data_IF_619714130654
#
_entry.id   IF_619714130654
#
_cell.length_a   1.000
_cell.length_b   1.000
_cell.length_c   1.000
_cell.angle_alpha   90.00
_cell.angle_beta   90.00
_cell.angle_gamma   90.00
#
_symmetry.space_group_name_H-M   'P 1'
#
loop_
_entity.id
_entity.type
_entity.pdbx_description
1 polymer ?
#
# COMPACT_ATOMS: atom_id res chain seq x y z
N UNK A 1 0.98 -11.18 62.70
CA UNK A 1 2.43 -11.78 62.06
C UNK A 1 2.77 -10.02 61.72
N UNK A 2 3.97 -9.82 62.88
CA UNK A 2 5.61 -9.86 62.31
C UNK A 2 5.40 -8.66 61.33
N UNK A 3 6.26 -7.57 61.86
CA UNK A 3 7.37 -6.74 62.39
C UNK A 3 8.26 -5.87 60.55
N UNK A 4 7.84 -5.01 60.68
CA UNK A 4 8.61 -3.29 61.20
C UNK A 4 9.78 -3.39 60.48
N UNK A 5 10.09 -1.95 60.00
CA UNK A 5 11.40 -1.72 60.20
C UNK A 5 12.62 -1.00 58.82
N UNK A 6 12.05 -0.05 58.23
CA UNK A 6 12.76 0.81 58.99
C UNK A 6 14.63 0.99 58.18
N UNK A 7 14.09 1.57 57.04
CA UNK A 7 15.72 2.90 56.85
C UNK A 7 17.11 2.39 56.66
N UNK A 8 17.89 2.84 55.37
CA UNK A 8 18.74 3.87 55.65
C UNK A 8 19.68 4.31 54.58
N UNK A 9 19.55 5.90 54.04
CA UNK A 9 20.93 6.27 53.16
C UNK A 9 22.20 5.81 53.49
N UNK A 10 23.01 5.31 52.79
CA UNK A 10 24.37 6.47 52.40
C UNK A 10 25.21 5.36 51.58
N UNK A 11 25.81 5.94 50.39
CA UNK A 11 27.34 5.52 50.47
C UNK A 11 28.06 6.67 48.94
N UNK A 12 28.38 7.11 49.11
CA UNK A 12 29.30 7.94 47.80
C UNK A 12 29.76 6.57 48.18
N UNK A 13 30.80 6.21 47.02
CA UNK A 13 31.97 5.90 47.44
C UNK A 13 32.55 6.48 45.42
N UNK A 14 33.85 6.73 45.66
CA UNK A 14 34.66 7.83 44.75
C UNK A 14 35.60 7.21 43.87
N UNK A 15 35.77 7.53 42.84
CA UNK A 15 37.11 7.59 41.74
C UNK A 15 37.87 6.43 42.24
N UNK A 16 38.02 5.47 41.14
CA UNK A 16 39.47 4.77 40.72
C UNK A 16 39.69 4.76 39.32
N UNK A 17 40.47 5.89 38.50
CA UNK A 17 40.98 6.12 37.34
C UNK A 17 42.06 4.38 36.90
N UNK A 18 41.47 3.83 36.34
CA UNK A 18 42.57 2.78 35.52
C UNK A 18 42.45 2.99 34.16
N UNK A 19 43.17 3.73 33.62
CA UNK A 19 43.91 3.94 32.25
C UNK A 19 43.93 2.76 31.88
N UNK A 20 43.86 1.96 30.88
CA UNK A 20 44.00 0.99 29.97
C UNK A 20 44.29 1.31 28.61
N UNK A 21 45.43 1.50 27.86
CA UNK A 21 45.69 1.63 26.81
C UNK A 21 45.71 0.35 25.88
N UNK A 22 44.54 0.38 25.43
CA UNK A 22 44.76 -0.45 24.73
C UNK A 22 44.15 0.28 22.52
N UNK A 23 45.38 0.23 22.78
CA UNK A 23 45.95 0.63 21.18
C UNK A 23 45.40 -0.06 20.24
N UNK A 24 44.52 -0.55 19.64
CA UNK A 24 44.36 -1.70 18.49
C UNK A 24 42.46 -1.98 18.04
N UNK A 25 42.60 -0.93 16.74
CA UNK A 25 41.22 -1.61 16.41
C UNK A 25 39.92 -1.95 16.93
N UNK A 26 39.52 -0.61 16.81
CA UNK A 26 38.00 -0.33 16.32
C UNK A 26 37.34 0.18 15.43
N UNK A 27 37.10 0.11 14.30
CA UNK A 27 36.27 1.05 13.20
C UNK A 27 34.76 1.27 13.91
N UNK A 28 34.60 2.49 13.83
CA UNK A 28 33.59 3.07 14.20
C UNK A 28 32.26 1.59 13.81
N UNK A 29 31.94 0.82 15.09
CA UNK A 29 30.89 -0.09 15.24
C UNK A 29 29.52 1.28 15.17
N UNK A 30 29.24 2.58 14.51
CA UNK A 30 28.16 3.17 14.26
C UNK A 30 27.42 3.25 13.25
N UNK A 31 28.21 2.25 12.12
CA UNK A 31 27.40 2.32 11.22
C UNK A 31 26.30 0.94 10.65
N UNK A 32 26.85 0.08 11.73
CA UNK A 32 26.06 -1.05 11.09
C UNK A 32 24.60 -1.37 12.03
N UNK A 33 24.00 -0.25 12.78
CA UNK A 33 22.68 0.11 13.07
C UNK A 33 21.65 0.77 12.71
N UNK A 34 22.41 1.77 11.22
CA UNK A 34 21.51 2.00 10.46
C UNK A 34 21.30 1.21 8.99
N UNK A 35 22.24 0.30 8.70
CA UNK A 35 21.87 -0.85 7.73
C UNK A 35 20.24 -1.69 7.90
N UNK A 36 19.99 -1.77 9.43
CA UNK A 36 19.04 -2.73 9.67
C UNK A 36 17.57 -2.13 9.72
N UNK A 37 17.36 -0.71 9.42
CA UNK A 37 16.35 0.21 9.46
C UNK A 37 16.26 0.19 7.11
N UNK A 38 17.13 -0.38 7.10
CA UNK A 38 16.50 -0.56 5.12
C UNK A 38 15.56 -1.85 4.78
N UNK A 39 14.80 -1.90 5.99
CA UNK A 39 13.48 -2.77 5.53
C UNK A 39 12.45 -1.57 5.22
N UNK A 40 12.86 -0.60 5.42
CA UNK A 40 11.95 0.55 4.95
C UNK A 40 11.34 -0.24 3.56
N UNK A 41 9.96 -0.19 3.50
CA UNK A 41 9.20 -0.29 2.44
C UNK A 41 9.11 0.86 2.13
N UNK A 42 9.04 1.57 0.88
CA UNK A 42 9.24 2.66 0.61
C UNK A 42 8.02 2.64 0.32
N UNK A 43 7.42 3.50 1.20
CA UNK A 43 5.96 3.72 1.68
C UNK A 43 5.47 5.21 0.11
N UNK A 44 5.17 4.69 -0.40
CA UNK A 44 4.50 5.63 -1.61
C UNK A 44 3.61 6.72 -1.15
N UNK A 45 4.18 8.48 -1.47
CA UNK A 45 3.85 9.67 -0.73
C UNK A 45 2.04 9.35 -0.77
N UNK A 46 2.24 10.35 0.01
CA UNK A 46 0.18 10.56 -0.43
C UNK A 46 -0.25 11.43 -1.36
N UNK A 47 -0.76 10.96 -2.38
CA UNK A 47 -0.91 11.55 -3.94
C UNK A 47 -2.24 10.61 -4.60
N UNK A 48 -2.41 10.94 -5.94
CA UNK A 48 -2.88 10.01 -6.85
C UNK A 48 -2.30 9.48 -8.32
N UNK A 49 -2.31 8.40 -8.24
CA UNK A 49 -1.01 7.48 -9.19
C UNK A 49 -2.14 6.97 -10.79
N UNK A 50 -1.54 6.63 -11.42
CA UNK A 50 -2.13 6.09 -12.55
C UNK A 50 -1.29 4.74 -12.36
N UNK A 51 -2.11 3.42 -12.49
CA UNK A 51 -1.68 2.12 -12.05
C UNK A 51 -2.35 0.95 -12.97
N UNK A 52 -2.22 0.35 -13.15
CA UNK A 52 -2.24 -1.32 -14.44
C UNK A 52 -3.54 -2.17 -13.26
N UNK A 53 -4.75 -1.98 -14.00
CA UNK A 53 -5.76 -3.01 -13.08
C UNK A 53 -5.28 -4.34 -14.27
N UNK A 54 -5.12 -5.70 -13.38
CA UNK A 54 -5.38 -6.74 -14.14
C UNK A 54 -6.62 -7.43 -13.99
N UNK A 55 -7.28 -8.03 -14.47
CA UNK A 55 -8.56 -8.77 -14.13
C UNK A 55 -8.23 -10.72 -14.98
N UNK A 56 -8.86 -11.09 -13.97
CA UNK A 56 -8.32 -12.54 -13.88
C UNK A 56 -9.86 -13.15 -13.82
N UNK A 57 -9.99 -14.45 -14.76
CA UNK A 57 -10.87 -15.50 -13.98
C UNK A 57 -10.93 -16.11 -13.31
N UNK A 58 -11.91 -16.18 -12.24
CA UNK A 58 -12.07 -16.81 -11.02
C UNK A 58 -10.83 -18.24 -11.02
N UNK A 59 -10.24 -18.02 -9.66
CA UNK A 59 -9.32 -19.21 -9.49
C UNK A 59 -7.98 -19.45 -10.58
N UNK A 60 -8.03 -18.86 -11.67
CA UNK A 60 -7.20 -18.83 -12.77
C UNK A 60 -6.02 -17.46 -12.89
N UNK A 61 -5.07 -17.80 -14.05
CA UNK A 61 -4.21 -16.59 -13.88
C UNK A 61 -4.57 -16.61 -15.53
N UNK A 62 -5.79 -16.72 -16.19
CA UNK A 62 -6.33 -16.18 -17.39
C UNK A 62 -7.26 -14.67 -17.52
N UNK A 63 -6.66 -13.72 -18.13
CA UNK A 63 -7.23 -12.67 -18.38
C UNK A 63 -9.04 -12.68 -18.18
N UNK A 64 -9.37 -11.96 -17.47
CA UNK A 64 -11.00 -11.97 -17.74
C UNK A 64 -11.13 -10.93 -18.84
N UNK A 65 -12.53 -11.30 -19.24
CA UNK A 65 -13.18 -10.27 -20.00
C UNK A 65 -13.67 -9.24 -19.60
N UNK A 66 -13.49 -9.08 -17.92
CA UNK A 66 -14.17 -7.32 -16.92
C UNK A 66 -13.22 -6.78 -17.25
N UNK A 67 -11.77 -7.25 -17.82
CA UNK A 67 -10.69 -6.31 -18.36
C UNK A 67 -11.13 -5.12 -19.47
N UNK A 68 -12.33 -5.67 -20.35
CA UNK A 68 -12.68 -4.72 -21.67
C UNK A 68 -13.39 -3.95 -21.04
N UNK A 69 -13.79 -4.08 -19.50
CA UNK A 69 -15.22 -2.70 -19.34
C UNK A 69 -14.31 -2.05 -18.40
N UNK A 70 -13.63 -2.39 -17.46
CA UNK A 70 -13.00 -1.91 -16.89
C UNK A 70 -11.43 -1.09 -17.45
N UNK A 71 -11.65 0.45 -16.54
CA UNK A 71 -10.46 1.00 -17.67
C UNK A 71 -10.38 2.24 -16.55
N UNK A 72 -9.22 3.09 -16.88
CA UNK A 72 -8.59 4.01 -16.35
C UNK A 72 -8.41 4.05 -14.92
N UNK A 73 -7.52 3.01 -14.69
CA UNK A 73 -7.57 2.74 -12.84
C UNK A 73 -6.61 3.51 -12.43
N UNK A 74 -6.81 3.59 -11.13
CA UNK A 74 -6.07 5.45 -10.46
C UNK A 74 -6.31 4.61 -9.05
N UNK A 75 -5.01 4.82 -8.09
CA UNK A 75 -5.38 4.46 -6.53
C UNK A 75 -4.77 6.11 -6.39
N UNK A 76 -5.42 6.42 -4.99
CA UNK A 76 -5.00 7.13 -4.58
C UNK A 76 -4.68 6.97 -2.61
N UNK A 77 -3.21 7.24 -2.44
CA UNK A 77 -2.68 7.29 -1.23
C UNK A 77 -2.96 8.17 -0.18
N UNK A 78 -3.26 8.09 1.08
CA UNK A 78 -3.65 9.06 1.95
C UNK A 78 -3.41 8.25 3.70
N UNK A 79 -2.29 8.64 3.92
CA UNK A 79 -1.36 7.56 4.93
C UNK A 79 -1.24 6.23 4.16
N UNK A 80 -1.90 5.62 5.27
CA UNK A 80 -1.97 3.97 5.11
C UNK A 80 -3.13 3.52 4.15
N UNK A 81 -4.00 4.56 3.53
CA UNK A 81 -5.23 3.88 2.89
C UNK A 81 -4.69 4.15 1.53
N UNK A 82 -4.95 2.63 0.50
CA UNK A 82 -4.97 2.98 -0.48
C UNK A 82 -6.39 2.84 -1.43
N UNK A 83 -7.07 3.89 -1.99
CA UNK A 83 -8.20 4.05 -2.38
C UNK A 83 -8.37 4.26 -3.63
N UNK A 84 -8.72 2.95 -4.29
CA UNK A 84 -8.89 2.72 -5.85
C UNK A 84 -10.36 3.30 -6.34
N UNK A 85 -9.60 3.94 -7.81
CA UNK A 85 -10.98 5.08 -8.46
C UNK A 85 -10.66 3.88 -9.46
N UNK A 86 -11.93 3.24 -10.54
CA UNK A 86 -11.96 3.07 -12.12
C UNK A 86 -13.45 3.60 -12.70
N UNK A 87 -12.91 3.37 -13.73
CA UNK A 87 -14.47 3.37 -14.56
C UNK A 87 -14.82 2.39 -15.33
N UNK A 88 -15.87 2.23 -15.49
CA UNK A 88 -17.15 1.15 -15.51
C UNK A 88 -17.33 1.54 -17.15
N UNK A 89 -17.13 1.08 -17.81
CA UNK A 89 -17.69 1.27 -19.40
C UNK A 89 -19.20 0.26 -19.72
N UNK A 90 -20.25 0.89 -20.54
CA UNK A 90 -21.19 0.18 -20.91
C UNK A 90 -21.86 0.21 -19.09
N UNK A 91 -21.89 1.08 -18.30
CA UNK A 91 -22.49 0.57 -16.85
C UNK A 91 -23.73 0.14 -17.12
N UNK A 92 -24.38 0.64 -17.52
CA UNK A 92 -25.71 0.13 -17.70
C UNK A 92 -26.38 -1.25 -17.91
N UNK A 93 -25.25 -2.07 -18.11
CA UNK A 93 -24.95 -3.71 -18.29
C UNK A 93 -24.67 -4.16 -16.54
N UNK A 94 -23.63 -3.39 -15.97
CA UNK A 94 -23.50 -3.70 -14.64
C UNK A 94 -24.85 -3.30 -13.42
N UNK A 95 -25.71 -4.53 -12.60
CA UNK A 95 -26.94 -4.76 -12.39
C UNK A 95 -25.70 -4.06 -10.75
N UNK A 96 -24.70 -4.61 -10.28
CA UNK A 96 -24.34 -4.43 -9.51
C UNK A 96 -22.57 -4.87 -9.23
N UNK A 97 -21.94 -4.23 -9.08
CA UNK A 97 -20.50 -4.64 -8.32
C UNK A 97 -19.96 -4.64 -7.18
N UNK A 98 -19.57 -5.88 -6.74
CA UNK A 98 -19.08 -5.78 -5.36
C UNK A 98 -17.80 -6.45 -5.40
N UNK A 99 -17.14 -5.77 -4.34
CA UNK A 99 -15.30 -5.87 -3.68
C UNK A 99 -15.66 -6.86 -2.53
N UNK A 100 -14.80 -8.08 -2.54
CA UNK A 100 -14.41 -8.51 -1.26
C UNK A 100 -13.61 -7.84 -0.23
N UNK A 101 -14.45 -7.90 1.11
CA UNK A 101 -13.67 -7.00 2.08
C UNK A 101 -12.18 -7.65 2.64
N UNK A 102 -11.32 -6.79 2.97
CA UNK A 102 -9.76 -7.29 2.81
C UNK A 102 -9.71 -7.62 4.53
N UNK A 103 -10.25 -7.23 5.31
CA UNK A 103 -10.09 -7.91 6.98
C UNK A 103 -11.50 -9.09 6.95
N UNK A 104 -12.40 -9.17 6.08
CA UNK A 104 -13.17 -10.35 5.89
C UNK A 104 -13.48 -11.16 5.06
N UNK A 105 -12.70 -12.43 4.65
CA UNK A 105 -12.67 -13.01 3.11
C UNK A 105 -13.75 -13.88 3.25
N UNK A 106 -14.85 -13.76 2.21
CA UNK A 106 -15.88 -14.36 1.83
C UNK A 106 -17.49 -13.07 1.87
N UNK A 107 -16.53 -11.69 2.69
CA UNK A 107 -17.49 -11.09 2.36
C UNK A 107 -17.37 -9.94 1.56
N UNK A 108 -18.89 -10.04 0.85
CA UNK A 108 -18.55 -8.41 -0.64
C UNK A 108 -19.64 -7.37 -0.25
N UNK A 109 -18.37 -6.10 -0.16
CA UNK A 109 -19.44 -5.05 -0.42
C UNK A 109 -19.36 -4.37 -1.75
N UNK A 110 -20.76 -3.56 -1.89
CA UNK A 110 -20.96 -2.62 -2.67
C UNK A 110 -20.12 -1.69 -3.12
N UNK A 111 -19.57 -1.68 -4.10
CA UNK A 111 -18.30 -0.52 -4.58
C UNK A 111 -19.28 1.01 -4.24
N UNK A 112 -18.21 2.09 -4.24
CA UNK A 112 -18.64 3.31 -3.60
C UNK A 112 -18.81 3.95 -5.27
N UNK A 113 -20.31 4.71 -5.92
CA UNK A 113 -20.47 5.15 -7.15
C UNK A 113 -20.00 6.78 -6.88
N UNK A 114 -18.77 7.32 -7.69
CA UNK A 114 -18.29 8.26 -7.27
C UNK A 114 -18.84 9.69 -8.60
N UNK A 115 -19.04 9.06 -9.78
CA UNK A 115 -19.52 9.67 -10.49
C UNK A 115 -20.13 8.58 -11.57
N UNK A 116 -21.50 9.13 -12.59
CA UNK A 116 -22.29 8.37 -13.44
C UNK A 116 -23.13 9.05 -14.34
N UNK A 117 -23.15 8.42 -15.67
CA UNK A 117 -23.67 8.63 -16.91
C UNK A 117 -24.71 7.57 -17.14
N UNK A 118 -25.91 8.94 -17.18
CA UNK A 118 -26.84 7.71 -17.46
C UNK A 118 -27.20 7.37 -18.35
N UNK A 119 -26.44 7.72 -19.70
CA UNK A 119 -26.64 7.64 -21.08
C UNK A 119 -26.92 5.88 -21.41
N UNK A 120 -27.67 5.15 -22.30
CA UNK A 120 -27.20 3.82 -22.49
C UNK A 120 -25.76 3.87 -22.93
N UNK A 121 -25.61 2.71 -22.79
CA UNK A 121 -24.14 2.31 -22.71
C UNK A 121 -23.08 3.49 -22.26
N UNK A 122 -23.53 3.82 -21.09
CA UNK A 122 -22.99 4.87 -20.45
C UNK A 122 -21.66 4.54 -19.30
N UNK A 123 -20.72 5.38 -18.50
CA UNK A 123 -19.98 5.35 -17.95
C UNK A 123 -20.42 5.59 -16.64
N UNK A 124 -19.52 4.64 -15.73
CA UNK A 124 -19.46 5.11 -14.08
C UNK A 124 -17.99 4.94 -13.74
N UNK A 125 -17.96 6.05 -12.67
CA UNK A 125 -16.23 5.66 -11.58
C UNK A 125 -17.04 5.26 -10.48
N UNK A 126 -16.42 4.15 -10.26
CA UNK A 126 -16.07 3.96 -9.18
C UNK A 126 -15.39 4.07 -7.73
N UNK A 127 -15.25 3.50 -6.66
CA UNK A 127 -13.68 3.75 -5.82
C UNK A 127 -14.44 2.72 -4.63
N UNK A 128 -13.47 2.15 -3.96
CA UNK A 128 -13.40 1.21 -3.30
C UNK A 128 -11.61 0.78 -2.60
N UNK A 129 -11.52 -0.12 -1.22
CA UNK A 129 -10.51 0.20 -0.83
C UNK A 129 -9.28 -1.04 -1.27
N UNK A 130 -8.27 -1.09 -0.90
CA UNK A 130 -7.37 -2.40 -1.01
C UNK A 130 -6.42 -1.88 0.06
N UNK A 131 -5.85 -2.95 0.32
CA UNK A 131 -4.47 -3.31 1.50
C UNK A 131 -3.14 -3.21 0.67
N UNK A 132 -3.00 -3.90 0.00
CA UNK A 132 -1.47 -4.26 -0.79
C UNK A 132 -1.74 -4.02 -1.86
N UNK A 133 -0.58 -3.38 -2.97
CA UNK A 133 -0.62 -3.80 -4.58
C UNK A 133 -0.06 -5.02 -4.59
N UNK A 134 -0.45 -5.38 -5.94
CA UNK A 134 0.70 -6.97 -6.41
C UNK A 134 -0.59 -8.27 -5.92
N UNK A 135 -1.75 -7.80 -5.03
CA UNK A 135 -2.61 -9.15 -4.38
C UNK A 135 -3.33 -9.05 -4.98
N UNK A 136 -4.14 -10.19 -5.19
CA UNK A 136 -5.78 -10.76 -5.63
C UNK A 136 -6.33 -10.95 -4.70
N UNK A 137 -7.52 -10.14 -5.52
CA UNK A 137 -9.07 -9.51 -4.76
C UNK A 137 -9.70 -10.20 -5.34
N UNK A 138 -10.76 -10.86 -4.53
CA UNK A 138 -12.10 -11.31 -5.26
C UNK A 138 -13.23 -9.78 -5.56
N UNK A 139 -13.59 -9.99 -6.94
CA UNK A 139 -14.73 -9.40 -7.12
C UNK A 139 -15.86 -10.36 -7.39
N UNK A 140 -17.74 -9.19 -7.55
CA UNK A 140 -18.76 -10.26 -8.11
C UNK A 140 -19.17 -8.85 -8.30
N UNK A 141 -19.65 -9.30 -9.60
CA UNK A 141 -20.18 -8.41 -10.74
C UNK A 141 -21.54 -8.97 -11.44
N UNK A 142 -23.03 -8.53 -11.54
CA UNK A 142 -23.93 -8.92 -11.86
C UNK A 142 -24.25 -8.35 -12.91
N UNK A 143 -24.52 -9.13 -14.23
CA UNK A 143 -24.56 -8.32 -15.63
C UNK A 143 -25.84 -8.86 -16.01
N UNK A 144 -26.64 -7.67 -16.30
CA UNK A 144 -28.32 -8.04 -16.83
C UNK A 144 -28.22 -6.92 -18.15
N UNK A 145 -28.82 -7.66 -19.37
CA UNK A 145 -28.74 -7.27 -20.44
C UNK A 145 -30.60 -7.45 -20.82
N UNK A 146 -31.37 -6.92 -20.79
CA UNK A 146 -32.83 -6.94 -21.14
C UNK A 146 -33.30 -7.75 -22.48
N UNK A 147 -32.53 -6.78 -23.71
CA UNK A 147 -32.29 -6.99 -25.13
C UNK A 147 -32.37 -8.27 -25.28
N UNK A 148 -31.46 -9.27 -24.82
CA UNK A 148 -31.05 -10.48 -25.42
C UNK A 148 -31.32 -11.39 -24.22
N UNK A 149 -32.00 -10.97 -23.14
CA UNK A 149 -32.47 -11.43 -21.79
C UNK A 149 -31.35 -12.30 -21.18
N UNK A 150 -30.49 -11.57 -20.99
CA UNK A 150 -28.58 -12.15 -20.59
C UNK A 150 -28.66 -11.84 -18.82
N UNK A 151 -28.93 -12.36 -18.52
CA UNK A 151 -28.90 -12.08 -16.35
C UNK A 151 -27.66 -13.70 -16.01
N UNK A 152 -26.74 -13.20 -15.87
CA UNK A 152 -25.21 -14.08 -15.00
C UNK A 152 -24.78 -13.14 -13.84
N UNK A 153 -24.10 -14.04 -13.17
CA UNK A 153 -23.06 -13.43 -12.07
C UNK A 153 -22.33 -13.87 -12.15
N UNK A 154 -20.89 -13.01 -12.30
CA UNK A 154 -19.87 -13.38 -11.63
C UNK A 154 -18.99 -13.28 -11.15
N UNK A 155 -17.71 -14.61 -10.84
CA UNK A 155 -16.84 -13.64 -9.86
C UNK A 155 -15.58 -13.84 -10.51
N UNK A 156 -14.92 -12.76 -10.32
CA UNK A 156 -13.70 -12.88 -11.00
C UNK A 156 -12.57 -12.36 -9.83
N UNK A 157 -11.13 -12.02 -10.19
CA UNK A 157 -10.17 -11.89 -9.66
C UNK A 157 -9.60 -10.72 -10.24
N UNK A 158 -9.07 -9.21 -9.56
CA UNK A 158 -8.20 -8.50 -9.69
C UNK A 158 -7.13 -8.14 -9.21
N UNK A 159 -5.78 -7.30 -9.79
CA UNK A 159 -4.95 -7.38 -9.07
C UNK A 159 -4.65 -5.42 -9.20
N UNK A 160 -3.89 -4.91 -8.64
CA UNK A 160 -3.59 -3.40 -8.92
C UNK A 160 -2.29 -3.42 -9.05
N UNK A 161 -1.43 -3.51 -10.10
CA UNK A 161 -0.09 -3.26 -10.58
C UNK A 161 0.47 -2.14 -10.47
N UNK A 162 1.79 -1.49 -9.39
CA UNK A 162 1.68 -0.37 -9.21
C UNK A 162 3.16 -0.09 -9.64
N UNK A 163 3.57 -1.14 -10.75
CA UNK A 163 4.55 -0.63 -11.63
C UNK A 163 4.66 0.10 -12.24
N UNK A 164 3.28 0.86 -12.84
CA UNK A 164 3.67 1.98 -13.29
C UNK A 164 3.70 3.63 -12.86
N UNK A 165 3.66 3.31 -11.22
CA UNK A 165 4.08 4.25 -10.77
C UNK A 165 5.61 4.62 -10.65
N UNK A 166 5.81 5.51 -11.11
CA UNK A 166 7.24 6.25 -11.34
C UNK A 166 7.72 6.40 -9.83
N UNK A 167 8.37 5.73 -9.24
CA UNK A 167 9.19 6.08 -8.02
C UNK A 167 10.31 6.82 -8.26
N UNK A 168 9.70 8.26 -8.39
CA UNK A 168 11.27 9.21 -8.11
C UNK A 168 10.82 9.39 -6.86
N UNK A 169 12.40 8.60 -6.12
CA UNK A 169 13.04 8.49 -5.01
C UNK A 169 13.03 10.25 -4.54
N UNK A 170 12.48 10.91 -3.32
CA UNK A 170 12.44 11.97 -2.89
C UNK A 170 13.30 12.09 -2.75
N UNK A 171 14.48 12.89 -3.14
CA UNK A 171 15.40 13.66 -2.78
C UNK A 171 15.15 14.70 -1.85
N UNK A 172 14.26 14.95 -1.54
CA UNK A 172 13.99 16.10 -0.22
C UNK A 172 14.62 15.49 0.81
N UNK A 173 14.09 13.87 1.20
CA UNK A 173 14.62 12.99 2.89
C UNK A 173 16.17 13.37 2.63
N UNK A 174 16.80 13.50 1.80
CA UNK A 174 18.47 13.63 1.88
C UNK A 174 18.72 15.25 2.49
N UNK A 175 19.03 14.76 4.05
CA UNK A 175 19.56 15.68 4.61
C UNK A 175 20.63 17.16 3.71
N UNK A 176 20.50 18.27 3.52
CA UNK A 176 21.65 19.24 3.04
C UNK A 176 23.18 18.84 3.22
N UNK A 177 23.74 18.07 4.49
CA UNK A 177 24.83 17.84 4.72
C UNK A 177 25.42 16.65 4.08
N UNK A 178 24.81 15.87 3.52
CA UNK A 178 24.57 14.76 2.84
C UNK A 178 24.74 14.88 1.16
N UNK A 179 24.67 16.29 0.81
CA UNK A 179 24.69 16.37 -0.47
C UNK A 179 25.76 17.28 -0.84
N UNK A 180 26.42 18.27 0.02
CA UNK A 180 27.78 18.41 0.07
C UNK A 180 29.21 17.31 0.11
N UNK A 181 28.67 16.43 0.15
CA UNK A 181 30.06 15.26 0.56
C UNK A 181 30.09 14.72 -0.98
N UNK A 182 29.63 14.62 -1.73
CA UNK A 182 29.41 14.17 -3.46
C UNK A 182 30.45 15.33 -4.25
N UNK A 183 29.95 16.72 -3.60
CA UNK A 183 30.76 18.02 -4.33
C UNK A 183 32.39 17.67 -3.96
N UNK A 184 32.52 17.28 -2.58
CA UNK A 184 33.90 17.53 -1.49
C UNK A 184 34.99 16.40 -2.50
N UNK A 185 34.66 15.03 -2.83
CA UNK A 185 35.10 14.03 -3.27
C UNK A 185 35.84 14.12 -4.89
N UNK A 186 34.96 14.91 -5.52
CA UNK A 186 35.51 15.37 -7.12
C UNK A 186 36.79 16.39 -7.04
N UNK A 187 37.75 16.48 -6.28
CA UNK A 187 38.49 17.55 -5.84
C UNK A 187 39.39 16.93 -5.84
#
# INVERSE_FOLDING_TARGET
>A
MIMIKKKYMNAFVIAATLAVPFSGMMAPIAKAEAVVEMKAASKLADGTYDVILKTYKDQTNDTSVASTYLKNAKVTIQGDKKIVTLTVQDSSYFQYLRVEDTNKVGTFHDVKVISEDKANNGTKVVQFEIDEFSKKYNMQMHILIPAIKYDHTYQVQFEIDASAIEQKPKFSDVPTWAQESVQIFSR
#
